data_IF_682793556283
#
_entry.id   IF_682793556283
#
_cell.length_a   1.000
_cell.length_b   1.000
_cell.length_c   1.000
_cell.angle_alpha   90.00
_cell.angle_beta   90.00
_cell.angle_gamma   90.00
#
_symmetry.space_group_name_H-M   'P 1'
#
loop_
_entity.id
_entity.type
_entity.pdbx_description
1 polymer ?
#
# COMPACT_ATOMS: atom_id res chain seq x y z
N UNK A 1 27.11 -0.44 5.00
CA UNK A 1 26.83 0.00 3.86
C UNK A 1 25.30 -0.25 4.44
N UNK A 2 24.52 -1.37 4.59
CA UNK A 2 23.21 -1.69 5.47
C UNK A 2 23.25 -1.38 6.31
N UNK A 3 23.50 -1.27 7.24
CA UNK A 3 23.47 -1.05 8.86
C UNK A 3 23.14 0.75 8.75
N UNK A 4 23.64 1.41 8.10
CA UNK A 4 23.71 3.29 7.91
C UNK A 4 22.20 3.44 7.32
N UNK A 5 21.67 2.75 6.59
CA UNK A 5 20.49 3.21 5.85
C UNK A 5 19.27 2.42 6.94
N UNK A 6 19.74 1.53 7.73
CA UNK A 6 18.61 0.87 8.65
C UNK A 6 18.58 2.16 9.80
N UNK A 7 19.94 2.55 10.26
CA UNK A 7 19.42 3.91 11.58
C UNK A 7 18.79 4.76 10.45
N UNK A 8 19.08 5.31 9.87
CA UNK A 8 18.40 6.23 8.92
C UNK A 8 16.85 6.32 9.04
N UNK A 9 16.29 4.75 8.51
CA UNK A 9 15.12 4.06 8.71
C UNK A 9 14.52 4.20 10.05
N UNK A 10 14.98 3.93 10.80
CA UNK A 10 14.38 3.85 12.48
C UNK A 10 14.41 4.63 13.10
N UNK A 11 14.64 6.47 11.84
CA UNK A 11 14.78 7.79 12.65
C UNK A 11 13.46 8.77 11.63
N UNK A 12 12.55 8.78 11.68
CA UNK A 12 11.70 9.95 11.36
C UNK A 12 11.91 11.17 11.09
N UNK A 13 13.25 11.51 11.37
CA UNK A 13 13.86 12.52 11.12
C UNK A 13 14.97 12.96 10.33
N UNK A 14 15.18 11.59 9.66
CA UNK A 14 16.32 11.34 8.97
C UNK A 14 16.19 11.70 7.36
N UNK A 15 16.72 12.44 6.71
CA UNK A 15 16.43 12.76 5.47
C UNK A 15 17.32 12.44 4.40
N UNK A 16 18.56 12.70 4.64
CA UNK A 16 19.61 11.79 4.12
C UNK A 16 20.58 10.89 4.95
N UNK A 17 21.24 9.66 4.36
CA UNK A 17 22.24 8.97 5.24
C UNK A 17 23.36 9.04 4.53
N UNK A 18 25.05 9.22 5.08
CA UNK A 18 25.85 9.04 3.77
C UNK A 18 26.76 8.21 4.51
N UNK A 19 27.42 7.52 3.69
CA UNK A 19 28.16 6.41 4.17
C UNK A 19 29.88 6.68 3.48
N UNK A 20 30.65 6.16 4.43
CA UNK A 20 32.24 6.03 3.86
C UNK A 20 33.15 4.62 3.87
N UNK A 21 33.41 4.48 2.39
CA UNK A 21 33.62 3.03 2.38
C UNK A 21 35.28 3.06 2.28
N UNK A 22 35.78 4.23 2.98
CA UNK A 22 37.38 3.86 3.09
C UNK A 22 37.60 4.61 4.68
N UNK A 23 36.18 4.75 5.39
CA UNK A 23 36.32 5.05 6.64
C UNK A 23 35.30 4.30 8.06
N UNK A 24 34.76 3.48 6.91
CA UNK A 24 34.07 2.43 7.49
C UNK A 24 33.10 3.10 8.35
N UNK A 25 32.55 4.51 8.26
CA UNK A 25 31.90 5.30 9.41
C UNK A 25 30.23 5.52 8.49
N UNK A 26 29.32 6.13 9.06
CA UNK A 26 27.76 6.81 8.53
C UNK A 26 27.72 8.53 9.20
N UNK A 27 26.84 9.06 8.69
CA UNK A 27 26.70 10.37 8.96
C UNK A 27 24.72 10.05 8.27
N UNK A 28 24.19 10.69 9.65
CA UNK A 28 22.73 10.51 9.63
C UNK A 28 22.75 12.35 9.35
N UNK A 29 21.97 13.12 8.42
CA UNK A 29 21.47 14.29 8.37
C UNK A 29 20.00 14.58 8.46
N UNK A 30 19.67 15.85 9.45
CA UNK A 30 18.70 16.39 9.91
C UNK A 30 17.86 17.55 9.28
N UNK A 31 17.26 17.35 7.86
CA UNK A 31 16.26 18.94 7.25
C UNK A 31 15.06 18.68 7.62
N UNK A 32 14.70 19.95 7.79
CA UNK A 32 12.78 20.06 7.18
C UNK A 32 12.50 19.77 6.22
N UNK A 33 13.30 20.10 5.03
CA UNK A 33 12.57 20.12 4.00
C UNK A 33 13.44 19.09 2.69
N UNK A 34 12.81 18.23 1.81
CA UNK A 34 13.84 17.44 1.03
C UNK A 34 13.78 17.89 -0.96
N UNK A 35 14.97 18.42 -0.95
CA UNK A 35 14.83 19.25 -2.46
C UNK A 35 16.17 17.81 -3.61
N UNK A 36 15.52 18.08 -4.49
CA UNK A 36 16.43 16.84 -5.39
C UNK A 36 17.19 17.66 -6.64
N UNK A 37 18.76 17.13 -6.21
CA UNK A 37 19.92 16.90 -7.38
C UNK A 37 20.38 16.18 -6.95
N UNK A 38 21.00 15.84 -7.89
CA UNK A 38 22.30 14.37 -8.26
C UNK A 38 23.35 15.30 -8.06
N UNK A 39 24.29 15.13 -6.91
CA UNK A 39 25.35 15.78 -7.00
C UNK A 39 26.20 14.54 -6.39
N UNK A 40 27.11 14.12 -7.05
CA UNK A 40 28.80 13.90 -6.03
C UNK A 40 29.21 15.25 -5.20
N UNK A 41 29.38 15.16 -4.62
CA UNK A 41 29.95 15.54 -3.54
C UNK A 41 31.41 14.65 -2.94
N UNK A 42 32.75 15.13 -2.82
CA UNK A 42 33.99 14.30 -2.72
C UNK A 42 33.75 12.77 -2.88
N UNK A 43 33.57 12.17 -3.96
CA UNK A 43 33.49 10.72 -4.34
C UNK A 43 31.58 10.01 -3.54
N UNK A 44 31.25 10.82 -2.87
CA UNK A 44 30.37 9.76 -2.69
C UNK A 44 28.66 9.91 -3.20
N UNK A 45 28.38 8.66 -3.50
CA UNK A 45 27.39 8.34 -3.97
C UNK A 45 26.00 8.45 -3.02
N UNK A 46 25.13 9.29 -2.97
CA UNK A 46 23.94 9.95 -2.23
C UNK A 46 22.82 8.76 -2.83
N UNK A 47 21.64 8.06 -1.99
CA UNK A 47 20.39 7.54 -2.14
C UNK A 47 19.21 8.82 -1.35
N UNK A 48 18.71 9.04 -2.36
CA UNK A 48 17.08 9.74 -2.32
C UNK A 48 16.49 9.50 -1.37
N UNK A 49 15.46 9.92 -0.41
CA UNK A 49 14.11 8.97 0.07
C UNK A 49 12.86 10.17 -0.53
N UNK A 50 12.85 9.56 -2.25
CA UNK A 50 11.95 9.74 -3.05
C UNK A 50 11.32 8.04 -3.08
N UNK A 51 10.53 8.12 -1.64
CA UNK A 51 9.84 6.84 -1.12
C UNK A 51 10.52 5.48 -1.98
N UNK A 52 11.77 5.66 -1.34
CA UNK A 52 12.15 4.21 -1.26
C UNK A 52 11.11 3.16 -0.58
N UNK A 53 10.16 2.90 -0.47
CA UNK A 53 9.55 1.56 -0.30
C UNK A 53 10.75 0.75 -0.41
N UNK A 54 11.23 -0.05 0.65
CA UNK A 54 12.35 -0.96 0.90
C UNK A 54 11.89 -2.39 0.31
N UNK A 55 11.07 -2.12 -0.80
CA UNK A 55 10.70 -3.35 -1.64
C UNK A 55 10.89 -3.20 -3.44
N UNK A 56 12.03 -3.80 -3.33
CA UNK A 56 12.92 -4.35 -5.42
C UNK A 56 11.07 -4.26 -6.12
N UNK A 57 9.74 -4.53 -5.54
CA UNK A 57 8.82 -4.70 -6.47
C UNK A 57 7.68 -3.50 -6.35
N UNK A 58 7.81 -2.43 -5.82
CA UNK A 58 6.61 -1.69 -5.73
C UNK A 58 6.36 -0.33 -7.06
N UNK A 59 5.44 -0.29 -7.41
CA UNK A 59 4.94 0.77 -8.68
C UNK A 59 4.06 1.92 -7.85
N UNK A 60 3.89 2.87 -7.92
CA UNK A 60 2.95 4.09 -7.46
C UNK A 60 2.43 4.90 -8.62
N UNK A 61 1.39 4.89 -8.52
CA UNK A 61 0.79 5.80 -9.47
C UNK A 61 -0.61 6.39 -8.53
N UNK A 62 -1.06 7.78 -9.43
CA UNK A 62 -1.70 8.80 -8.56
C UNK A 62 -3.14 8.92 -9.75
N UNK A 63 -3.94 9.24 -9.31
CA UNK A 63 -5.46 9.75 -9.41
C UNK A 63 -6.19 10.48 -9.00
N UNK A 64 -6.54 11.66 -9.39
CA UNK A 64 -7.24 12.66 -8.18
C UNK A 64 -6.02 13.20 -7.34
N UNK A 65 -6.19 13.37 -5.81
CA UNK A 65 -5.67 14.42 -5.09
C UNK A 65 -4.77 12.82 -3.96
N UNK A 66 -5.10 11.63 -4.74
CA UNK A 66 -4.32 10.47 -4.37
C UNK A 66 -3.07 9.82 -4.89
N UNK A 67 -2.56 9.06 -4.02
CA UNK A 67 -0.81 8.06 -4.73
C UNK A 67 -1.29 7.22 -3.93
N UNK A 68 -1.29 5.94 -4.92
CA UNK A 68 -1.30 4.46 -4.48
C UNK A 68 -0.10 3.69 -4.89
N UNK A 69 -0.20 2.92 -4.29
CA UNK A 69 0.95 2.08 -4.12
C UNK A 69 0.74 0.42 -4.08
N UNK A 70 0.83 -0.12 -5.32
CA UNK A 70 0.75 -1.47 -5.34
C UNK A 70 1.72 -1.95 -4.83
N UNK A 71 1.62 -2.92 -3.89
CA UNK A 71 3.03 -3.77 -2.83
C UNK A 71 2.34 -5.12 -3.49
N UNK A 72 3.51 -5.82 -4.36
CA UNK A 72 3.73 -7.05 -4.58
C UNK A 72 3.85 -8.41 -3.62
N UNK A 73 4.36 -7.65 -2.48
CA UNK A 73 4.75 -8.80 -1.12
C UNK A 73 2.93 -9.13 -0.71
N UNK A 74 3.29 -10.24 -0.66
CA UNK A 74 1.89 -11.06 0.04
C UNK A 74 1.95 -10.72 2.15
N UNK A 75 1.11 -10.34 2.38
CA UNK A 75 0.95 -10.31 3.60
C UNK A 75 -0.85 -10.73 4.35
N UNK A 76 -1.01 -10.57 5.20
CA UNK A 76 -2.59 -10.87 6.00
C UNK A 76 -3.14 -9.44 5.89
N UNK A 77 -4.15 -8.94 6.26
CA UNK A 77 -4.65 -7.89 5.70
C UNK A 77 -4.65 -6.84 7.17
N UNK A 78 -4.28 -7.17 8.19
CA UNK A 78 -3.91 -6.73 9.18
C UNK A 78 -2.54 -6.45 9.08
N UNK A 79 -1.56 -7.01 8.90
CA UNK A 79 -0.11 -6.35 8.64
C UNK A 79 0.02 -5.48 7.46
N UNK A 80 -0.73 -5.93 6.39
CA UNK A 80 -0.68 -4.88 5.20
C UNK A 80 -1.16 -3.30 5.35
N UNK A 81 -2.40 -3.78 6.26
CA UNK A 81 -2.70 -1.98 6.75
C UNK A 81 -1.73 -1.46 7.44
N UNK A 82 -0.82 -2.28 8.51
CA UNK A 82 0.52 -1.71 9.42
C UNK A 82 1.13 -1.31 8.38
N UNK A 83 1.56 -2.46 7.45
CA UNK A 83 2.59 -1.84 6.21
C UNK A 83 2.42 -0.22 5.85
N UNK A 84 0.87 -0.40 5.19
CA UNK A 84 0.50 1.15 4.83
C UNK A 84 0.49 2.39 5.54
N UNK A 85 0.35 2.02 6.63
CA UNK A 85 0.17 2.78 8.00
C UNK A 85 2.05 3.08 8.55
N UNK A 86 2.53 2.73 8.55
CA UNK A 86 3.89 2.74 8.42
C UNK A 86 4.21 3.51 7.31
N UNK A 87 3.98 3.63 6.01
CA UNK A 87 4.55 4.47 5.38
C UNK A 87 3.92 5.72 4.94
N UNK A 88 3.00 6.30 5.96
CA UNK A 88 2.04 7.31 6.14
C UNK A 88 0.95 7.23 5.63
N UNK A 89 0.52 6.13 4.94
CA UNK A 89 -0.91 6.12 3.97
C UNK A 89 -1.73 4.85 4.50
N UNK A 90 -2.90 4.59 4.23
CA UNK A 90 -3.65 3.14 4.81
C UNK A 90 -3.96 2.74 3.21
N UNK A 91 -4.72 0.67 3.81
CA UNK A 91 -5.09 0.48 2.78
C UNK A 91 -6.38 1.11 1.38
N UNK A 92 -6.20 1.18 0.47
CA UNK A 92 -6.57 1.82 -0.44
C UNK A 92 -8.49 1.58 -0.19
N UNK A 93 -9.30 2.99 0.12
CA UNK A 93 -10.34 2.94 0.03
C UNK A 93 -10.99 3.63 -1.10
N UNK A 94 -11.73 2.73 -1.51
CA UNK A 94 -12.35 3.16 -3.07
C UNK A 94 -13.77 3.59 -2.95
N UNK A 95 -13.78 5.05 -2.53
CA UNK A 95 -14.82 5.86 -2.35
C UNK A 95 -15.50 6.51 -3.74
N UNK A 96 -15.05 6.28 -5.03
CA UNK A 96 -15.65 6.72 -5.98
C UNK A 96 -15.60 5.64 -7.22
N UNK A 97 -16.44 5.47 -7.86
CA UNK A 97 -16.52 4.53 -9.38
C UNK A 97 -15.34 5.05 -10.32
N UNK A 98 -14.82 6.17 -10.67
CA UNK A 98 -13.75 6.46 -11.15
C UNK A 98 -12.72 5.84 -10.72
N UNK A 99 -12.41 6.33 -9.53
CA UNK A 99 -10.77 5.61 -8.59
C UNK A 99 -11.19 4.25 -8.39
N UNK A 100 -12.46 3.52 -8.53
CA UNK A 100 -12.76 1.93 -8.47
C UNK A 100 -11.89 1.35 -9.68
N UNK A 101 -12.44 2.26 -10.77
CA UNK A 101 -12.02 1.77 -12.58
C UNK A 101 -10.67 1.87 -12.68
N UNK A 102 -10.19 3.37 -11.93
CA UNK A 102 -8.82 3.31 -12.57
C UNK A 102 -8.04 2.69 -11.42
N UNK A 103 -8.10 2.23 -10.24
CA UNK A 103 -7.48 1.15 -9.73
C UNK A 103 -7.51 -0.33 -10.58
N UNK A 104 -8.96 -1.00 -10.79
CA UNK A 104 -9.15 -1.69 -11.52
C UNK A 104 -8.05 -2.63 -12.77
N UNK A 105 -8.13 -1.38 -13.29
CA UNK A 105 -7.27 -1.04 -14.75
C UNK A 105 -5.84 -1.16 -14.39
N UNK A 106 -5.59 -0.72 -13.76
CA UNK A 106 -3.79 -0.06 -13.21
C UNK A 106 -3.39 -1.78 -12.90
N UNK A 107 -4.61 -2.53 -11.91
CA UNK A 107 -4.01 -4.02 -11.30
C UNK A 107 -4.46 -4.79 -12.46
N UNK A 108 -5.02 -4.59 -13.33
CA UNK A 108 -5.46 -5.52 -14.95
C UNK A 108 -4.16 -5.53 -15.29
N UNK A 109 -3.59 -4.60 -15.51
CA UNK A 109 -2.66 -4.42 -16.56
C UNK A 109 -1.12 -4.79 -16.01
N UNK A 110 -1.21 -4.53 -14.73
CA UNK A 110 0.10 -5.01 -13.87
C UNK A 110 0.23 -6.67 -13.28
N UNK A 111 -0.99 -7.51 -13.25
CA UNK A 111 -1.19 -8.60 -12.91
C UNK A 111 -0.47 -10.01 -13.45
N UNK A 112 0.97 -9.97 -13.16
CA UNK A 112 1.54 -11.00 -13.60
C UNK A 112 1.82 -11.65 -12.17
N UNK A 113 0.90 -13.00 -12.37
CA UNK A 113 1.43 -13.92 -11.66
C UNK A 113 0.59 -13.67 -9.59
N UNK A 114 -0.15 -12.60 -9.38
CA UNK A 114 -0.86 -12.54 -8.75
C UNK A 114 -2.40 -12.74 -8.08
N UNK A 115 -2.56 -13.45 -6.95
CA UNK A 115 -3.88 -13.85 -6.76
C UNK A 115 -4.99 -12.96 -6.66
N UNK A 116 -5.06 -11.27 -5.98
CA UNK A 116 -5.20 -10.77 -5.38
C UNK A 116 -4.75 -9.98 -4.45
N UNK A 117 -5.64 -8.85 -4.19
CA UNK A 117 -5.26 -7.24 -3.81
C UNK A 117 -5.85 -6.77 -2.35
N UNK A 118 -5.59 -7.22 -0.98
CA UNK A 118 -5.82 -6.53 -0.15
C UNK A 118 -6.46 -4.52 0.01
N UNK A 119 -7.46 -4.80 0.03
CA UNK A 119 -7.87 -3.42 0.44
C UNK A 119 -8.83 -2.57 1.62
N UNK A 120 -9.23 -1.52 1.53
CA UNK A 120 -10.16 -1.08 3.54
C UNK A 120 -10.83 -1.51 3.49
N UNK A 121 -11.52 -2.50 3.20
CA UNK A 121 -12.67 -2.42 3.74
C UNK A 121 -12.75 -3.79 4.61
N UNK A 122 -13.46 -3.88 5.67
CA UNK A 122 -13.94 -4.53 6.37
C UNK A 122 -14.95 -4.64 7.09
N UNK A 123 -15.17 -5.88 7.62
CA UNK A 123 -16.51 -6.26 8.21
C UNK A 123 -16.59 -5.95 9.84
N UNK A 124 -17.21 -5.06 10.76
CA UNK A 124 -16.83 -4.68 11.76
C UNK A 124 -17.57 -5.46 12.53
N UNK A 125 -19.04 -5.81 12.39
CA UNK A 125 -20.03 -6.23 12.96
C UNK A 125 -20.51 -8.03 12.71
N UNK A 126 -20.29 -8.43 12.01
CA UNK A 126 -19.92 -9.86 10.98
C UNK A 126 -21.56 -10.00 10.81
N UNK A 127 -21.75 -8.54 10.38
CA UNK A 127 -23.44 -8.79 9.91
C UNK A 127 -22.93 -8.55 7.86
N UNK A 128 -23.45 -8.35 6.80
CA UNK A 128 -23.61 -8.48 5.74
C UNK A 128 -22.73 -6.59 5.42
N UNK A 129 -22.69 -5.33 6.59
CA UNK A 129 -22.55 -4.30 5.96
C UNK A 129 -20.87 -4.36 6.29
N UNK A 130 -20.44 -3.56 5.06
CA UNK A 130 -18.92 -4.03 4.46
C UNK A 130 -18.81 -2.29 4.96
N UNK A 131 -17.66 -1.96 5.60
CA UNK A 131 -17.06 -0.44 6.04
C UNK A 131 -15.85 0.10 5.38
N UNK A 132 -15.47 1.35 5.08
CA UNK A 132 -14.07 1.38 5.16
C UNK A 132 -13.67 1.94 6.55
N UNK A 133 -12.11 1.38 6.61
CA UNK A 133 -11.37 1.81 8.06
C UNK A 133 -11.43 2.98 8.25
N UNK A 134 -11.62 4.22 7.83
CA UNK A 134 -11.50 5.48 8.03
C UNK A 134 -12.65 5.80 8.22
N UNK A 135 -14.13 5.14 7.77
CA UNK A 135 -15.23 5.39 7.83
C UNK A 135 -16.15 4.53 8.64
N UNK A 136 -15.90 4.19 9.67
CA UNK A 136 -16.38 3.36 10.78
C UNK A 136 -17.90 3.65 10.89
N UNK A 137 -19.03 3.23 11.04
CA UNK A 137 -20.70 3.10 11.16
C UNK A 137 -21.23 3.51 9.84
N UNK A 138 -20.33 3.58 9.03
CA UNK A 138 -20.79 4.25 7.42
C UNK A 138 -20.63 3.45 6.51
N UNK A 139 -22.09 3.29 5.38
CA UNK A 139 -21.99 2.42 4.22
C UNK A 139 -20.94 2.84 3.20
N UNK A 140 -20.51 2.01 2.90
CA UNK A 140 -19.34 1.77 1.54
C UNK A 140 -20.38 3.03 0.02
N UNK A 141 -19.69 4.19 -0.28
CA UNK A 141 -20.26 4.70 -1.07
C UNK A 141 -20.92 4.88 -2.66
N UNK A 142 -19.88 3.29 -3.19
CA UNK A 142 -19.73 2.72 -3.91
C UNK A 142 -19.72 1.35 -3.66
N UNK A 143 -19.75 0.24 -4.38
CA UNK A 143 -19.78 -1.51 -4.28
C UNK A 143 -19.20 -1.91 -5.77
N UNK A 144 -18.44 -2.74 -5.81
CA UNK A 144 -17.84 -3.19 -7.43
C UNK A 144 -17.86 -4.66 -6.58
N UNK A 145 -18.50 -5.53 -6.16
CA UNK A 145 -19.07 -6.82 -5.83
C UNK A 145 -19.14 -7.55 -6.57
N UNK A 146 -18.60 -9.06 -7.15
CA UNK A 146 -18.59 -9.81 -7.84
C UNK A 146 -20.49 -10.24 -7.73
N UNK A 147 -20.97 -10.13 -8.55
CA UNK A 147 -22.50 -10.43 -8.51
C UNK A 147 -22.59 -11.53 -9.23
N UNK A 148 -21.90 -12.04 -10.25
CA UNK A 148 -22.11 -12.80 -11.27
C UNK A 148 -22.33 -14.35 -11.30
N UNK A 149 -20.84 -14.82 -11.09
CA UNK A 149 -19.86 -16.11 -10.66
C UNK A 149 -20.04 -16.48 -9.22
N UNK A 150 -20.32 -15.70 -8.42
CA UNK A 150 -20.36 -15.76 -6.98
C UNK A 150 -20.59 -14.68 -6.26
N UNK A 151 -21.63 -14.85 -6.11
CA UNK A 151 -22.67 -13.26 -4.99
C UNK A 151 -21.30 -12.72 -3.88
N UNK A 152 -21.07 -12.11 -3.70
CA UNK A 152 -20.56 -11.39 -2.77
C UNK A 152 -20.86 -9.92 -2.43
N UNK A 153 -20.85 -9.88 -1.10
CA UNK A 153 -20.32 -10.22 0.32
C UNK A 153 -21.34 -11.39 0.47
N UNK A 154 -20.53 -12.83 0.51
CA UNK A 154 -21.35 -14.31 0.93
C UNK A 154 -21.46 -14.62 2.31
N UNK A 155 -20.65 -13.53 3.31
CA UNK A 155 -20.59 -13.76 4.91
C UNK A 155 -20.18 -15.03 5.27
N UNK A 156 -19.81 -16.07 3.85
CA UNK A 156 -19.47 -17.49 4.75
C UNK A 156 -18.24 -17.53 5.60
N UNK A 157 -18.84 -17.72 6.90
CA UNK A 157 -17.63 -18.54 7.37
C UNK A 157 -16.17 -17.30 8.30
N UNK A 158 -16.38 -15.97 8.72
CA UNK A 158 -15.27 -15.25 8.90
C UNK A 158 -14.58 -14.70 8.44
N UNK A 159 -14.95 -14.25 7.09
CA UNK A 159 -14.46 -13.25 6.04
C UNK A 159 -14.78 -11.96 6.52
N UNK A 160 -13.92 -11.44 7.01
CA UNK A 160 -14.41 -9.43 7.14
C UNK A 160 -13.69 -9.04 6.03
N UNK A 161 -12.69 -9.57 5.87
CA UNK A 161 -11.91 -8.57 5.13
C UNK A 161 -11.96 -8.26 3.73
N UNK A 162 -11.55 -7.27 2.66
CA UNK A 162 -11.90 -7.27 1.36
C UNK A 162 -10.78 -7.23 0.72
N UNK A 163 -10.85 -7.51 -1.14
CA UNK A 163 -9.66 -7.53 -2.07
C UNK A 163 -10.49 -7.44 -2.59
N UNK A 164 -9.72 -7.37 -3.78
CA UNK A 164 -10.05 -7.16 -5.27
C UNK A 164 -9.22 -8.45 -5.65
N UNK A 165 -10.38 -9.01 -6.28
CA UNK A 165 -9.65 -11.00 -6.93
C UNK A 165 -9.91 -11.00 -8.01
N UNK A 166 -8.86 -11.42 -8.85
CA UNK A 166 -8.36 -11.41 -9.85
C UNK A 166 -9.45 -12.89 -10.59
N UNK A 167 -9.53 -13.52 -9.92
CA UNK A 167 -10.85 -14.64 -10.26
C UNK A 167 -12.22 -14.30 -10.51
N UNK A 168 -11.96 -13.10 -10.11
CA UNK A 168 -13.73 -12.55 -10.12
C UNK A 168 -13.98 -11.24 -11.36
N UNK A 169 -13.00 -11.23 -12.12
CA UNK A 169 -12.63 -10.08 -13.34
C UNK A 169 -12.20 -8.65 -12.67
N UNK A 170 -11.34 -9.18 -11.40
CA UNK A 170 -11.10 -7.44 -10.73
C UNK A 170 -12.45 -6.74 -9.85
N UNK A 171 -13.40 -7.72 -9.84
CA UNK A 171 -14.45 -6.82 -8.83
C UNK A 171 -14.38 -7.64 -7.07
N UNK A 172 -14.58 -6.79 -6.66
CA UNK A 172 -14.52 -6.99 -5.38
C UNK A 172 -14.90 -8.57 -4.38
N UNK A 173 -14.61 -8.77 -3.58
CA UNK A 173 -14.59 -10.36 -2.53
C UNK A 173 -14.37 -9.87 -1.43
N UNK A 174 -15.11 -10.48 -0.16
CA UNK A 174 -14.75 -10.68 0.73
C UNK A 174 -13.99 -11.97 1.02
N UNK A 175 -13.05 -12.06 1.75
CA UNK A 175 -12.39 -13.20 2.55
C UNK A 175 -11.56 -13.67 3.44
N UNK A 176 -10.83 -14.43 3.73
CA UNK A 176 -10.42 -14.50 5.49
C UNK A 176 -8.99 -13.51 5.36
N UNK A 177 -9.12 -12.75 6.59
CA UNK A 177 -7.93 -11.58 6.75
C UNK A 177 -6.12 -12.46 7.07
N UNK A 178 -6.62 -13.54 6.80
CA UNK A 178 -4.98 -14.58 7.49
C UNK A 178 -4.87 -14.74 6.14
N UNK A 179 -5.05 -14.66 5.18
CA UNK A 179 -4.59 -14.95 3.83
C UNK A 179 -3.70 -14.02 3.29
N UNK A 180 -2.33 -13.94 2.31
CA UNK A 180 -1.65 -14.30 1.84
C UNK A 180 -2.03 -13.40 0.98
N UNK A 181 -2.13 -12.01 0.89
CA UNK A 181 -2.15 -11.77 -0.84
C UNK A 181 -0.95 -10.30 -0.88
N UNK A 182 -1.16 -9.58 -2.05
CA UNK A 182 -0.48 -8.55 -2.33
C UNK A 182 -1.53 -6.98 -1.75
N UNK A 183 -1.24 -6.14 -1.87
CA UNK A 183 -2.22 -5.24 -1.37
C UNK A 183 -1.76 -3.48 -1.80
N UNK A 184 -2.64 -2.90 -1.75
CA UNK A 184 -2.52 -1.46 -1.90
C UNK A 184 -2.94 -0.22 -1.20
N UNK A 185 -1.81 0.32 -0.88
CA UNK A 185 -2.05 1.65 -0.18
C UNK A 185 -2.38 3.06 -0.89
N UNK A 186 -2.89 3.17 -0.18
CA UNK A 186 -3.07 4.88 -0.63
C UNK A 186 -3.18 5.78 -0.04
N UNK A 187 -1.88 6.64 -0.06
CA UNK A 187 -1.66 8.64 0.10
C UNK A 187 -2.52 9.42 -0.13
N UNK A 188 -3.24 10.27 0.81
CA UNK A 188 -4.28 11.68 0.43
C UNK A 188 -2.96 12.75 0.49
N UNK A 189 -3.69 13.52 -0.70
CA UNK A 189 -2.50 14.75 -0.22
C UNK A 189 -3.30 16.08 0.48
#
# INVERSE_FOLDING_TARGET
MIECALLCLSSRQCCLASFSGEKSTCRIDKSEKCEIGTETINGWKTIRRDIYLPMTNTRSISFGNSTYCIIEEHEEWAKANESCQGLGGKLVELETQEENEFIKNVVITISSGVNGYWIGGYNFNNDNDLEWLSKPNQPMPITDWNMQTYPQPDGLLTQPCVMIWRSFDFRWGDHHCTTQLSYICEFTH
#
